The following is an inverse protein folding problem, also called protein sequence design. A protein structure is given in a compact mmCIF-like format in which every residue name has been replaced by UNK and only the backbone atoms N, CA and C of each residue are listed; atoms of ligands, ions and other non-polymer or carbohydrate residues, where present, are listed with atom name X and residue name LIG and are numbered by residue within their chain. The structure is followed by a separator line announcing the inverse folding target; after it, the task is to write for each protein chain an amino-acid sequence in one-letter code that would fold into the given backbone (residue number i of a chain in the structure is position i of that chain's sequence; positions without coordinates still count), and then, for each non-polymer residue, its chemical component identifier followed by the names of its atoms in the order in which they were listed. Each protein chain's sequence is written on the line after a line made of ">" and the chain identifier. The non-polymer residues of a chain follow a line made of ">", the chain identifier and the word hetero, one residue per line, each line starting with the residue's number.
data_IF_110276811792
#
_entry.id   IF_110276811792
#
_cell.length_a   1.000
_cell.length_b   1.000
_cell.length_c   1.000
_cell.angle_alpha   90.00
_cell.angle_beta   90.00
_cell.angle_gamma   90.00
#
_symmetry.space_group_name_H-M   'P 1'
#
loop_
_entity.id
_entity.type
_entity.pdbx_description
1 polymer ?
#
# COMPACT_ATOMS: atom_id res chain seq x y z
N UNK A 1 -32.87 42.18 -1.81
CA UNK A 1 -31.21 42.60 -1.89
C UNK A 1 -30.49 41.62 -1.31
N UNK A 2 -29.70 41.04 -2.17
CA UNK A 2 -28.21 40.40 -1.83
C UNK A 2 -28.09 39.77 -0.25
N UNK A 3 -28.17 38.35 -1.19
CA UNK A 3 -27.36 37.29 -0.05
C UNK A 3 -25.95 37.20 -0.89
N UNK A 4 -25.07 37.61 -0.62
CA UNK A 4 -23.82 37.88 -1.58
C UNK A 4 -22.38 38.07 -0.37
N UNK A 5 -22.42 38.04 0.37
CA UNK A 5 -21.17 38.62 1.36
C UNK A 5 -20.92 36.95 2.40
N UNK A 6 -21.05 36.15 1.34
CA UNK A 6 -19.92 35.29 2.24
C UNK A 6 -18.68 35.41 1.32
N UNK A 7 -17.69 36.21 2.27
CA UNK A 7 -16.77 36.69 1.97
C UNK A 7 -15.68 36.00 1.44
N UNK A 8 -15.27 35.38 0.01
CA UNK A 8 -14.19 34.63 -0.16
C UNK A 8 -12.58 35.18 0.63
N UNK A 9 -12.77 33.90 1.67
CA UNK A 9 -11.94 33.88 2.37
C UNK A 9 -10.41 33.56 0.92
N UNK A 10 -9.84 34.05 1.20
CA UNK A 10 -8.76 34.40 -0.11
C UNK A 10 -8.10 33.46 -1.20
N UNK A 11 -8.78 33.19 -1.92
CA UNK A 11 -8.93 31.83 -2.68
C UNK A 11 -7.57 31.35 -3.35
N UNK A 12 -6.85 30.90 -1.94
CA UNK A 12 -5.89 29.54 -2.21
C UNK A 12 -6.20 28.68 -3.55
N UNK A 13 -5.36 29.19 -4.33
CA UNK A 13 -5.32 27.62 -5.46
C UNK A 13 -5.09 26.45 -5.00
N UNK A 14 -6.02 26.07 -4.37
CA UNK A 14 -5.69 24.27 -3.94
C UNK A 14 -5.42 23.38 -4.76
N UNK A 15 -5.35 23.31 -6.30
CA UNK A 15 -5.10 22.41 -7.16
C UNK A 15 -3.30 22.98 -7.56
N UNK A 16 -3.24 24.26 -7.55
CA UNK A 16 -1.92 24.80 -8.00
C UNK A 16 -1.01 24.22 -6.47
N UNK A 17 -1.10 24.37 -5.64
CA UNK A 17 -0.57 23.81 -4.43
C UNK A 17 0.01 22.29 -4.66
N UNK A 18 1.32 21.88 -4.11
CA UNK A 18 1.50 20.86 -3.66
C UNK A 18 0.32 19.63 -2.98
N UNK A 19 0.62 18.45 -2.85
CA UNK A 19 -0.35 17.54 -1.76
C UNK A 19 0.49 17.98 -0.57
N UNK A 20 1.41 17.94 -0.31
CA UNK A 20 2.47 18.44 1.12
C UNK A 20 2.26 19.51 1.59
N UNK A 21 1.68 20.47 0.74
CA UNK A 21 1.59 22.08 0.99
C UNK A 21 -0.30 22.22 1.60
N UNK A 22 -0.88 21.24 0.53
CA UNK A 22 -2.18 21.53 0.85
C UNK A 22 -2.54 20.58 1.89
N UNK A 23 -1.60 19.26 2.37
CA UNK A 23 -1.94 18.68 3.80
C UNK A 23 -1.73 19.86 4.88
N UNK A 24 -0.55 20.28 4.75
CA UNK A 24 -0.01 21.25 5.75
C UNK A 24 -1.36 22.47 6.32
N UNK A 25 -1.60 23.01 4.96
CA UNK A 25 -2.66 24.13 4.97
C UNK A 25 -4.06 23.46 5.90
N UNK A 26 -4.49 22.45 5.02
CA UNK A 26 -5.21 21.84 5.88
C UNK A 26 -5.42 21.44 7.42
N UNK A 27 -4.02 21.02 7.80
CA UNK A 27 -4.10 20.18 9.31
C UNK A 27 -4.06 21.27 9.97
N UNK A 28 -3.17 22.39 9.21
CA UNK A 28 -2.60 24.21 10.14
C UNK A 28 -4.28 25.01 10.62
N UNK A 29 -5.36 24.54 9.32
CA UNK A 29 -7.03 24.94 8.79
C UNK A 29 -6.69 26.25 8.45
N UNK A 30 -5.43 26.92 7.92
CA UNK A 30 -5.39 28.01 7.05
C UNK A 30 -6.75 28.31 5.88
N UNK A 31 -6.99 26.93 5.52
CA UNK A 31 -8.43 27.30 4.84
C UNK A 31 -9.30 26.09 4.20
N UNK A 32 -10.16 26.45 4.31
CA UNK A 32 -11.23 25.37 4.04
C UNK A 32 -11.27 24.20 2.64
N UNK A 33 -10.49 22.94 3.13
CA UNK A 33 -10.59 22.88 1.08
C UNK A 33 -11.73 22.03 0.51
N UNK A 34 -12.01 22.36 -0.48
CA UNK A 34 -12.79 21.68 -1.73
C UNK A 34 -12.75 20.12 -1.46
N UNK A 35 -14.17 19.64 -1.62
CA UNK A 35 -14.54 18.17 -1.85
C UNK A 35 -13.10 17.46 -2.78
N UNK A 36 -13.15 18.46 -4.31
CA UNK A 36 -12.31 17.94 -5.29
C UNK A 36 -10.79 17.65 -4.35
N UNK A 37 -10.15 18.65 -3.33
CA UNK A 37 -8.41 18.28 -3.30
C UNK A 37 -8.58 17.87 -2.23
N UNK A 38 -9.62 17.56 -1.48
CA UNK A 38 -9.97 16.35 -0.36
C UNK A 38 -9.86 14.76 -1.11
N UNK A 39 -10.47 14.82 -2.52
CA UNK A 39 -10.19 13.66 -2.92
C UNK A 39 -9.02 13.12 -3.34
N UNK A 40 -8.14 14.42 -3.81
CA UNK A 40 -6.84 14.47 -4.43
C UNK A 40 -5.86 13.75 -3.36
N UNK A 41 -5.83 14.41 -2.19
CA UNK A 41 -5.09 14.39 -1.19
C UNK A 41 -5.55 12.46 -0.42
N UNK A 42 -6.81 11.78 -0.51
CA UNK A 42 -6.92 10.88 0.19
C UNK A 42 -6.36 9.84 -0.67
N UNK A 43 -6.15 9.75 -2.56
CA UNK A 43 -6.00 9.17 -3.40
C UNK A 43 -4.57 9.06 -2.83
N UNK A 44 -3.62 9.87 -3.13
CA UNK A 44 -1.76 10.26 -2.85
C UNK A 44 -1.83 8.77 -1.99
N UNK A 45 -2.84 9.11 -0.62
CA UNK A 45 -2.24 8.67 0.84
C UNK A 45 -2.78 6.88 0.76
N UNK A 46 -3.67 6.59 -0.20
CA UNK A 46 -4.25 5.31 -0.83
C UNK A 46 -3.03 4.54 -1.26
N UNK A 47 -2.02 5.79 -2.43
CA UNK A 47 -1.23 4.91 -3.29
C UNK A 47 0.02 4.99 -2.37
N UNK A 48 0.32 5.53 -1.75
CA UNK A 48 1.40 5.29 -0.40
C UNK A 48 1.33 4.59 0.56
N UNK A 49 -0.15 4.01 0.63
CA UNK A 49 -0.27 2.66 1.37
C UNK A 49 0.05 1.76 0.95
N UNK A 50 -0.44 1.62 -0.59
CA UNK A 50 -0.43 0.34 -1.46
C UNK A 50 1.22 -0.33 -1.34
N UNK A 51 2.07 1.49 -2.18
CA UNK A 51 3.51 1.10 -2.25
C UNK A 51 4.19 -0.06 -0.94
N UNK A 52 3.76 0.74 0.31
CA UNK A 52 4.23 0.37 1.81
C UNK A 52 3.86 -0.93 2.34
N UNK A 53 2.44 -1.20 1.71
CA UNK A 53 2.07 -2.54 2.02
C UNK A 53 2.90 -3.92 0.72
N UNK A 54 2.99 -3.64 -0.60
CA UNK A 54 3.83 -4.08 -1.76
C UNK A 54 5.60 -4.39 -0.82
N UNK A 55 6.12 -3.13 -0.21
CA UNK A 55 7.26 -3.14 0.67
C UNK A 55 7.26 -4.66 1.53
N UNK A 56 6.47 -4.00 2.24
CA UNK A 56 5.99 -5.19 3.50
C UNK A 56 5.95 -6.92 3.11
N UNK A 57 5.61 -7.09 1.84
CA UNK A 57 5.45 -8.07 1.71
C UNK A 57 6.58 -8.85 0.92
N UNK A 58 7.40 -8.03 0.40
CA UNK A 58 8.92 -8.79 -0.47
C UNK A 58 9.72 -8.58 0.61
N UNK A 59 9.41 -8.22 2.13
CA UNK A 59 10.38 -8.33 3.07
C UNK A 59 9.94 -9.61 3.70
N UNK A 60 8.53 -10.19 3.46
CA UNK A 60 8.10 -11.67 4.06
C UNK A 60 8.37 -12.33 3.12
N UNK A 61 8.86 -12.39 1.57
CA UNK A 61 9.15 -13.37 1.37
C UNK A 61 10.62 -13.53 0.73
N UNK A 62 11.37 -12.64 1.65
CA UNK A 62 12.87 -12.65 1.84
C UNK A 62 14.18 -13.41 3.02
N UNK A 63 13.40 -14.80 3.07
CA UNK A 63 14.17 -15.35 3.99
C UNK A 63 14.41 -16.68 2.86
N UNK A 64 15.78 -16.40 2.61
CA UNK A 64 16.76 -17.89 2.19
C UNK A 64 17.70 -18.26 3.28
N UNK A 65 17.02 -18.38 4.18
CA UNK A 65 17.31 -19.18 5.92
C UNK A 65 17.73 -20.52 5.54
N UNK A 66 19.32 -20.49 4.77
CA UNK A 66 19.84 -21.88 5.53
C UNK A 66 21.22 -22.11 4.05
N UNK A 67 21.88 -21.96 4.52
CA UNK A 67 23.36 -21.84 3.60
C UNK A 67 23.40 -23.88 3.93
N UNK A 68 23.72 -24.33 3.17
CA UNK A 68 23.93 -26.15 3.13
C UNK A 68 22.80 -26.72 3.60
N UNK A 69 22.98 -27.65 2.23
CA UNK A 69 23.38 -29.14 2.20
C UNK A 69 22.97 -30.09 0.61
N UNK A 70 24.00 -30.02 0.24
CA UNK A 70 24.23 -30.97 -0.63
C UNK A 70 23.39 -32.09 -0.55
N UNK A 71 23.14 -32.51 -1.43
CA UNK A 71 22.65 -34.64 -1.47
C UNK A 71 21.43 -34.48 -2.22
N UNK A 72 21.50 -35.26 -3.89
CA UNK A 72 21.59 -36.28 -4.46
C UNK A 72 20.16 -36.59 -4.19
N UNK A 73 19.33 -37.08 -5.61
CA UNK A 73 18.96 -38.13 -6.61
C UNK A 73 18.39 -39.23 -4.85
N UNK A 74 16.99 -39.54 -5.67
CA UNK A 74 16.14 -40.54 -5.80
C UNK A 74 14.63 -40.40 -5.57
N UNK A 75 13.72 -40.60 -6.42
CA UNK A 75 12.36 -41.41 -6.30
C UNK A 75 12.13 -40.65 -5.38
N UNK A 76 10.62 -40.05 -5.31
CA UNK A 76 9.69 -39.95 -4.55
C UNK A 76 9.09 -41.02 -4.70
N UNK A 77 8.96 -42.09 -3.96
CA UNK A 77 8.14 -43.29 -3.95
C UNK A 77 8.09 -43.10 -2.69
N UNK A 78 6.30 -43.04 -2.45
CA UNK A 78 5.96 -43.23 -1.04
C UNK A 78 6.41 -44.25 -0.20
N UNK A 79 7.02 -44.19 0.65
CA UNK A 79 7.45 -45.09 1.93
C UNK A 79 6.47 -46.50 1.74
N UNK A 80 6.94 -47.51 0.98
CA UNK A 80 6.35 -48.87 1.40
C UNK A 80 5.51 -49.14 2.29
N UNK A 81 4.41 -49.72 2.72
CA UNK A 81 3.61 -50.10 4.42
C UNK A 81 3.48 -51.45 4.09
N UNK A 82 4.02 -51.88 5.49
CA UNK A 82 4.24 -53.20 5.70
C UNK A 82 3.25 -53.85 5.43
N UNK A 83 2.90 -54.94 4.79
CA UNK A 83 1.85 -55.68 4.46
C UNK A 83 1.07 -55.28 3.11
N UNK A 84 1.72 -54.59 2.35
CA UNK A 84 1.51 -54.33 0.74
C UNK A 84 2.12 -54.87 -0.21
N UNK A 85 1.55 -55.77 -0.58
CA UNK A 85 2.12 -56.76 -2.40
C UNK A 85 2.05 -55.90 -3.22
N UNK A 86 2.96 -54.72 -3.29
CA UNK A 86 3.07 -54.39 -4.76
C UNK A 86 2.52 -55.27 -6.19
N UNK A 87 1.61 -55.15 -6.79
CA UNK A 87 1.18 -56.09 -8.11
C UNK A 87 2.17 -54.97 -9.20
N UNK A 88 2.92 -55.94 -9.66
CA UNK A 88 3.93 -55.03 -10.42
C UNK A 88 4.38 -56.56 -10.87
#
# INVERSE_FOLDING_TARGET
>A
MSNSDFENDDEVDQDALSLKALAKGVLARDFRPRAASVRRLAEAVLDLKSEKKALKRSAKAGEPGAKARKSSKKDKKLARIPGQRGKG
#
